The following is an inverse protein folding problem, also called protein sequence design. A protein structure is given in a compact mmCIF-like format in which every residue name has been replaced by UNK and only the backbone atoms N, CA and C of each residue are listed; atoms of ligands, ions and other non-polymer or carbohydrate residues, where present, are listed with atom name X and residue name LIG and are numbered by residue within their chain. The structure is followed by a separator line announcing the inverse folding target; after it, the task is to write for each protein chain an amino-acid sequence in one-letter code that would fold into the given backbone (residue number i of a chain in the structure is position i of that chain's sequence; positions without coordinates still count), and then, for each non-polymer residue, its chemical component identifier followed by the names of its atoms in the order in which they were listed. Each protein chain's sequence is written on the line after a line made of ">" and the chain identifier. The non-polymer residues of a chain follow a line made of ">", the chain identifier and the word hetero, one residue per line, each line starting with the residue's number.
data_IF_950848911120
#
_entry.id   IF_950848911120
#
_cell.length_a   1.000
_cell.length_b   1.000
_cell.length_c   1.000
_cell.angle_alpha   90.00
_cell.angle_beta   90.00
_cell.angle_gamma   90.00
#
_symmetry.space_group_name_H-M   'P 1'
#
loop_
_entity.id
_entity.type
_entity.pdbx_description
1 polymer ?
#
# COMPACT_ATOMS: atom_id res chain seq x y z
N UNK A 1 -7.71 -26.46 26.71
CA UNK A 1 -7.46 -25.27 27.37
C UNK A 1 -6.20 -25.07 27.19
N UNK A 2 -5.25 -26.59 27.27
CA UNK A 2 -3.63 -26.48 26.94
C UNK A 2 -3.01 -25.89 25.84
N UNK A 3 -3.82 -26.36 24.91
CA UNK A 3 -3.32 -25.76 23.56
C UNK A 3 -3.78 -23.79 23.48
N UNK A 4 -4.92 -23.49 24.08
CA UNK A 4 -4.97 -22.11 23.99
C UNK A 4 -4.17 -21.08 25.12
N UNK A 5 -3.62 -21.79 26.07
CA UNK A 5 -2.67 -21.06 26.64
C UNK A 5 -1.22 -20.99 25.91
N UNK A 6 -0.62 -22.38 25.41
CA UNK A 6 0.52 -22.61 24.20
C UNK A 6 0.00 -21.42 23.10
N UNK A 7 -1.21 -21.15 22.49
CA UNK A 7 -1.23 -20.41 21.79
C UNK A 7 -1.22 -18.89 21.50
N UNK A 8 -1.46 -18.28 23.27
CA UNK A 8 -1.36 -17.06 23.81
C UNK A 8 0.25 -17.05 23.95
N UNK A 9 0.68 -18.02 24.51
CA UNK A 9 2.46 -18.14 25.04
C UNK A 9 3.07 -18.02 23.17
N UNK A 10 2.16 -17.96 22.09
CA UNK A 10 3.26 -18.42 20.62
C UNK A 10 3.73 -19.35 20.66
N UNK A 11 3.48 -20.51 21.19
CA UNK A 11 4.14 -21.87 20.98
C UNK A 11 3.43 -21.98 20.33
N UNK A 12 3.33 -21.97 18.73
CA UNK A 12 2.33 -22.38 17.87
C UNK A 12 2.20 -24.04 17.74
N UNK A 13 3.23 -24.69 17.42
CA UNK A 13 3.99 -25.92 17.38
C UNK A 13 3.03 -26.68 18.09
N UNK A 14 3.03 -26.85 19.72
CA UNK A 14 2.99 -26.74 21.09
C UNK A 14 1.18 -27.06 20.67
N UNK A 15 1.16 -25.76 20.63
CA UNK A 15 -0.54 -25.69 20.51
C UNK A 15 -1.22 -26.59 19.34
N UNK A 16 -0.69 -26.42 18.15
CA UNK A 16 -1.23 -27.43 17.58
C UNK A 16 -1.50 -28.57 17.92
N UNK A 17 -0.26 -29.26 18.28
CA UNK A 17 -0.34 -30.39 19.31
C UNK A 17 -1.24 -30.67 20.17
N UNK A 18 -1.91 -30.05 21.15
CA UNK A 18 -2.57 -30.33 21.58
C UNK A 18 -4.11 -30.05 20.90
N UNK A 19 -4.43 -29.40 19.98
CA UNK A 19 -5.81 -29.08 19.45
C UNK A 19 -5.84 -29.99 18.39
N UNK A 20 -5.05 -30.72 18.01
CA UNK A 20 -5.31 -31.98 16.87
C UNK A 20 -5.50 -33.03 17.74
N UNK A 21 -4.78 -33.47 19.07
CA UNK A 21 -5.36 -34.44 20.25
C UNK A 21 -6.60 -34.28 21.02
N UNK A 22 -7.07 -33.19 21.11
CA UNK A 22 -8.41 -32.83 21.47
C UNK A 22 -9.11 -33.19 20.21
N UNK A 23 -9.48 -32.95 18.99
CA UNK A 23 -10.12 -33.33 17.94
C UNK A 23 -9.97 -34.64 17.36
N UNK A 24 -9.14 -35.77 18.16
CA UNK A 24 -9.36 -37.13 18.11
C UNK A 24 -10.18 -37.71 19.04
N UNK A 25 -10.77 -36.83 20.30
CA UNK A 25 -11.98 -37.42 21.33
C UNK A 25 -13.16 -37.65 20.43
N UNK A 26 -13.70 -38.77 20.63
CA UNK A 26 -15.20 -38.80 19.85
C UNK A 26 -16.29 -37.99 20.62
N UNK A 27 -16.26 -37.81 21.85
CA UNK A 27 -16.87 -36.88 22.31
C UNK A 27 -16.73 -35.79 22.03
N UNK A 28 -16.10 -35.15 21.80
CA UNK A 28 -16.32 -33.62 21.48
C UNK A 28 -17.94 -32.99 21.03
N UNK A 29 -17.85 -31.72 21.47
CA UNK A 29 -18.97 -31.14 21.46
C UNK A 29 -18.61 -30.11 19.91
N UNK A 30 -19.60 -29.89 18.93
CA UNK A 30 -19.64 -29.86 17.58
C UNK A 30 -19.27 -28.25 17.28
N UNK A 31 -19.55 -27.25 18.78
CA UNK A 31 -18.96 -26.09 18.95
C UNK A 31 -17.72 -25.65 19.37
N UNK A 32 -17.19 -27.11 20.17
CA UNK A 32 -15.89 -27.31 20.76
C UNK A 32 -14.96 -27.47 19.67
N UNK A 33 -15.27 -28.15 18.56
CA UNK A 33 -14.72 -28.75 17.43
C UNK A 33 -14.44 -27.63 16.61
N UNK A 34 -14.97 -27.01 16.03
CA UNK A 34 -15.41 -25.56 15.33
C UNK A 34 -14.25 -24.93 15.95
N UNK A 35 -14.01 -24.02 16.99
CA UNK A 35 -13.41 -23.31 17.86
C UNK A 35 -12.11 -23.93 17.76
N UNK A 36 -11.43 -24.98 17.62
CA UNK A 36 -10.42 -25.76 17.96
C UNK A 36 -9.48 -25.57 16.39
N UNK A 37 -10.97 -25.79 14.97
CA UNK A 37 -10.44 -25.75 13.99
C UNK A 37 -9.95 -24.26 13.62
N UNK A 38 -10.78 -22.80 13.98
CA UNK A 38 -10.48 -21.74 13.83
C UNK A 38 -9.36 -21.45 14.62
N UNK A 39 -8.51 -22.32 15.31
CA UNK A 39 -7.25 -21.96 16.00
C UNK A 39 -6.23 -22.56 15.45
N UNK A 40 -6.91 -23.73 14.69
CA UNK A 40 -5.50 -24.87 14.04
C UNK A 40 -5.31 -23.53 12.52
N UNK A 41 -6.82 -23.40 11.67
CA UNK A 41 -6.63 -22.35 10.90
C UNK A 41 -5.46 -21.02 11.09
N UNK A 42 -6.01 -20.46 12.51
CA UNK A 42 -5.11 -19.28 12.65
C UNK A 42 -3.54 -19.48 12.74
N UNK A 43 -3.41 -20.81 13.37
CA UNK A 43 -2.00 -21.17 13.58
C UNK A 43 -1.09 -21.82 11.96
N UNK A 44 -1.79 -22.40 11.21
CA UNK A 44 -1.39 -22.34 9.95
C UNK A 44 -1.17 -21.40 9.04
N UNK A 45 -2.08 -20.16 9.29
CA UNK A 45 -1.66 -18.86 8.97
C UNK A 45 -0.46 -18.21 9.55
N UNK A 46 0.00 -18.23 10.43
CA UNK A 46 0.98 -17.49 11.27
C UNK A 46 1.98 -18.19 10.92
N UNK A 47 2.07 -19.28 10.88
CA UNK A 47 3.02 -20.32 10.44
C UNK A 47 3.26 -20.34 8.87
N UNK A 48 2.59 -19.45 7.83
CA UNK A 48 2.61 -19.57 6.68
C UNK A 48 3.89 -18.81 6.24
N UNK A 49 4.74 -19.18 4.93
CA UNK A 49 5.63 -19.01 4.45
C UNK A 49 4.86 -17.35 3.90
N UNK A 50 3.94 -18.01 3.14
CA UNK A 50 3.61 -16.77 2.36
C UNK A 50 2.38 -16.06 3.50
N UNK A 51 2.37 -14.96 3.63
CA UNK A 51 1.30 -14.23 3.92
C UNK A 51 0.62 -13.11 3.18
N UNK A 52 -0.58 -12.95 3.18
CA UNK A 52 -0.89 -11.61 1.96
C UNK A 52 -1.98 -10.93 2.92
N UNK A 53 -2.38 -9.83 2.61
CA UNK A 53 -3.03 -8.93 2.99
C UNK A 53 -3.49 -7.63 1.99
N UNK A 54 -4.45 -7.65 1.76
CA UNK A 54 -5.25 -6.85 0.62
C UNK A 54 -6.09 -6.34 1.50
N UNK A 55 -6.63 -4.60 0.81
CA UNK A 55 -7.19 -3.71 1.11
C UNK A 55 -8.00 -3.04 -0.43
N UNK A 56 -9.66 -2.95 -0.54
CA UNK A 56 -9.93 -2.74 -1.57
C UNK A 56 -10.97 -1.73 -1.02
N UNK A 57 -10.77 0.01 -1.63
CA UNK A 57 -12.02 0.67 -1.28
C UNK A 57 -12.90 1.03 -3.11
N UNK A 58 -14.11 1.49 -2.70
CA UNK A 58 -14.49 1.74 -3.63
C UNK A 58 -15.45 3.10 -3.70
N UNK A 59 -15.95 4.74 -3.87
CA UNK A 59 -16.17 4.70 -3.48
C UNK A 59 -17.15 6.13 -4.46
N UNK A 60 -18.26 7.00 -4.31
CA UNK A 60 -18.41 7.70 -5.17
C UNK A 60 -17.82 9.50 -5.16
N UNK A 61 -17.32 10.31 -5.15
CA UNK A 61 -17.03 11.67 -5.47
C UNK A 61 -17.85 12.79 -6.35
N UNK A 62 -18.19 13.59 -5.86
CA UNK A 62 -18.61 14.89 -6.71
C UNK A 62 -17.38 15.87 -6.07
N UNK A 63 -17.71 16.71 -7.01
CA UNK A 63 -16.15 17.81 -7.07
C UNK A 63 -17.06 19.24 -7.84
N UNK A 64 -16.76 20.31 -7.00
CA UNK A 64 -17.39 21.52 -7.58
C UNK A 64 -16.39 22.07 -8.96
N UNK A 65 -14.86 21.82 -8.48
CA UNK A 65 -13.85 22.13 -9.68
C UNK A 65 -13.45 20.81 -9.92
N UNK A 66 -13.41 19.66 -10.89
CA UNK A 66 -13.21 18.21 -11.22
C UNK A 66 -12.48 18.15 -12.39
N UNK A 67 -12.20 19.44 -12.95
CA UNK A 67 -11.36 20.06 -13.95
C UNK A 67 -10.10 20.58 -13.73
N UNK A 68 -10.20 21.18 -12.34
CA UNK A 68 -9.00 21.85 -11.73
C UNK A 68 -8.68 23.25 -11.86
N UNK A 69 -9.46 23.70 -12.95
CA UNK A 69 -9.25 25.27 -13.52
C UNK A 69 -9.81 26.17 -12.26
N UNK A 70 -8.19 27.51 -12.57
CA UNK A 70 -8.29 28.03 -11.73
C UNK A 70 -9.46 29.19 -11.78
N UNK A 71 -9.65 29.84 -10.51
CA UNK A 71 -10.70 30.21 -10.47
C UNK A 71 -11.19 31.53 -11.85
N UNK A 72 -12.31 32.08 -12.12
CA UNK A 72 -12.81 32.24 -13.27
C UNK A 72 -11.98 34.19 -13.51
N UNK A 73 -11.27 34.41 -12.64
CA UNK A 73 -10.32 35.72 -13.31
C UNK A 73 -8.25 35.38 -13.14
N UNK A 74 -8.21 35.17 -14.09
CA UNK A 74 -6.71 35.08 -13.77
C UNK A 74 -5.45 36.63 -14.41
N UNK A 75 -4.57 36.67 -13.62
CA UNK A 75 -3.23 37.79 -13.91
C UNK A 75 -3.00 37.41 -15.52
N UNK A 76 -3.15 37.72 -16.40
CA UNK A 76 -2.73 37.85 -17.61
C UNK A 76 -1.94 39.31 -17.85
N UNK A 77 -0.68 39.23 -17.89
CA UNK A 77 0.36 40.17 -17.93
C UNK A 77 0.34 41.15 -16.82
N UNK A 78 -0.20 41.10 -16.18
CA UNK A 78 -0.77 41.82 -14.48
C UNK A 78 -1.78 42.90 -14.94
N UNK A 79 -2.80 42.26 -15.68
CA UNK A 79 -4.29 42.51 -15.81
C UNK A 79 -5.22 41.53 -15.75
N UNK A 80 -5.91 41.67 -14.66
CA UNK A 80 -6.95 40.60 -14.39
C UNK A 80 -8.02 40.31 -15.61
N UNK A 81 -7.88 38.89 -15.93
CA UNK A 81 -8.20 38.48 -17.05
C UNK A 81 -9.48 37.68 -16.89
N UNK A 82 -10.56 37.73 -17.73
CA UNK A 82 -11.63 36.79 -17.51
C UNK A 82 -11.27 35.43 -18.02
N UNK A 83 -11.36 34.10 -17.63
CA UNK A 83 -10.88 33.10 -18.29
C UNK A 83 -12.18 32.79 -19.14
N UNK A 84 -12.28 32.21 -20.58
CA UNK A 84 -13.00 31.90 -21.49
C UNK A 84 -13.98 30.59 -20.50
N UNK A 85 -15.39 30.38 -21.02
CA UNK A 85 -16.22 29.27 -20.56
C UNK A 85 -15.96 28.13 -20.15
N UNK A 86 -15.12 27.69 -20.91
CA UNK A 86 -14.24 26.36 -21.39
C UNK A 86 -13.03 25.86 -20.93
N UNK A 87 -12.91 26.87 -20.04
CA UNK A 87 -11.83 26.84 -19.20
C UNK A 87 -11.89 27.28 -17.68
N UNK A 88 -13.61 27.79 -17.49
CA UNK A 88 -14.02 27.71 -16.40
C UNK A 88 -14.18 26.23 -15.65
N UNK A 89 -14.03 26.78 -14.22
CA UNK A 89 -14.47 25.40 -13.14
C UNK A 89 -16.11 24.89 -13.60
N UNK A 90 -16.03 23.65 -13.80
CA UNK A 90 -16.55 22.47 -14.31
C UNK A 90 -16.97 21.10 -12.63
N UNK A 91 -18.25 21.03 -12.44
CA UNK A 91 -18.16 20.32 -11.18
C UNK A 91 -18.98 19.08 -12.50
N UNK A 92 -18.43 17.76 -11.28
CA UNK A 92 -18.72 16.16 -11.62
C UNK A 92 -18.55 15.18 -11.30
N UNK A 93 -19.50 14.32 -10.90
CA UNK A 93 -19.61 12.89 -10.35
C UNK A 93 -18.24 12.53 -10.98
N UNK A 94 -17.44 11.33 -9.97
CA UNK A 94 -16.76 10.09 -10.43
C UNK A 94 -17.12 8.89 -8.95
N UNK A 95 -16.97 7.74 -10.14
CA UNK A 95 -16.56 6.66 -9.42
C UNK A 95 -14.89 6.61 -8.96
N UNK A 96 -14.76 5.92 -7.58
CA UNK A 96 -13.33 5.42 -8.09
C UNK A 96 -13.09 4.52 -7.34
N UNK A 97 -12.08 3.72 -7.43
CA UNK A 97 -10.96 2.72 -6.46
C UNK A 97 -9.81 2.53 -6.22
N UNK A 98 -9.74 1.81 -5.10
CA UNK A 98 -8.33 1.82 -4.83
C UNK A 98 -8.11 0.31 -4.15
N UNK A 99 -6.62 -0.63 -4.30
CA UNK A 99 -6.12 -2.01 -3.99
C UNK A 99 -5.07 -1.38 -3.45
N UNK A 100 -4.62 -1.97 -2.61
CA UNK A 100 -3.36 -2.55 -1.91
C UNK A 100 -3.44 -3.85 -1.63
N UNK A 101 -2.33 -4.91 -2.31
CA UNK A 101 -1.84 -6.10 -2.15
C UNK A 101 -0.73 -5.93 -1.10
N UNK A 102 -0.22 -6.58 0.44
CA UNK A 102 1.25 -6.63 0.70
C UNK A 102 1.10 -8.05 0.70
N UNK A 103 2.58 -8.46 0.17
CA UNK A 103 3.15 -10.02 0.54
C UNK A 103 4.00 -10.05 1.23
N UNK A 104 4.41 -11.03 2.07
CA UNK A 104 5.41 -11.06 2.89
C UNK A 104 5.33 -12.66 2.50
N UNK A 105 7.05 -12.98 2.04
CA UNK A 105 7.98 -14.21 1.67
C UNK A 105 8.85 -14.72 2.93
N UNK A 106 8.64 -15.26 4.25
CA UNK A 106 8.85 -15.63 5.30
C UNK A 106 10.42 -16.19 4.55
N UNK A 107 12.04 -15.81 5.12
CA UNK A 107 13.15 -16.84 4.95
C UNK A 107 12.70 -17.69 5.84
N UNK A 108 12.32 -18.23 6.56
CA UNK A 108 12.64 -19.06 7.61
C UNK A 108 13.62 -19.14 8.49
N UNK A 109 14.30 -18.05 8.80
CA UNK A 109 15.18 -17.70 9.63
C UNK A 109 15.24 -17.44 10.76
N UNK A 110 15.88 -17.28 11.93
CA UNK A 110 15.86 -17.22 13.34
C UNK A 110 15.56 -15.67 13.35
N UNK A 111 16.21 -14.65 12.68
CA UNK A 111 16.25 -13.37 12.61
C UNK A 111 14.55 -12.48 11.77
N UNK A 112 13.87 -13.41 11.76
CA UNK A 112 12.65 -12.60 10.85
C UNK A 112 12.67 -11.95 9.68
N UNK A 113 13.50 -12.42 8.92
CA UNK A 113 14.10 -11.56 7.58
C UNK A 113 12.77 -12.17 6.61
N UNK A 114 12.27 -11.58 6.28
CA UNK A 114 11.32 -11.43 5.02
C UNK A 114 11.52 -10.83 3.94
N UNK A 115 10.76 -11.49 2.60
CA UNK A 115 10.46 -10.23 1.52
C UNK A 115 9.36 -10.00 1.43
N UNK A 116 9.78 -8.60 1.37
CA UNK A 116 8.01 -7.73 1.51
C UNK A 116 7.68 -7.39 -0.17
N UNK A 117 6.29 -7.47 -0.62
CA UNK A 117 6.06 -6.97 -2.05
C UNK A 117 4.93 -6.40 -1.68
N UNK A 118 4.70 -5.17 -2.33
CA UNK A 118 3.38 -4.05 -2.23
C UNK A 118 3.04 -4.14 -3.90
N UNK A 119 1.82 -4.50 -4.09
CA UNK A 119 1.30 -3.92 -5.13
C UNK A 119 -0.20 -3.02 -4.67
N UNK A 120 0.33 -1.55 -5.19
CA UNK A 120 -1.00 -0.71 -5.13
C UNK A 120 -1.51 -0.41 -6.75
N UNK A 121 -2.76 0.18 -6.48
CA UNK A 121 -3.68 0.46 -7.88
C UNK A 121 -4.36 1.03 -7.19
N UNK A 122 -5.25 2.22 -8.15
CA UNK A 122 -5.94 3.24 -7.82
C UNK A 122 -6.66 3.40 -9.04
N UNK A 123 -8.06 3.68 -9.73
CA UNK A 123 -8.66 4.08 -10.33
C UNK A 123 -9.91 5.04 -10.11
N UNK A 124 -9.98 5.92 -11.24
CA UNK A 124 -11.30 6.97 -11.29
C UNK A 124 -11.66 7.20 -12.76
N UNK A 125 -13.15 7.51 -12.23
CA UNK A 125 -13.76 7.79 -13.80
C UNK A 125 -14.64 8.72 -13.73
N UNK A 126 -14.56 9.91 -14.40
CA UNK A 126 -15.38 10.82 -14.70
C UNK A 126 -16.79 10.75 -15.15
N UNK A 127 -17.57 11.30 -14.79
CA UNK A 127 -18.91 11.11 -15.41
C UNK A 127 -19.31 11.81 -17.07
N UNK A 128 -19.13 12.98 -17.06
CA UNK A 128 -18.93 14.05 -17.96
C UNK A 128 -17.47 14.65 -18.36
N UNK A 129 -16.55 14.40 -17.41
CA UNK A 129 -15.09 14.92 -17.77
C UNK A 129 -14.12 13.88 -17.93
N UNK A 130 -14.17 12.96 -19.00
CA UNK A 130 -13.53 11.92 -19.27
C UNK A 130 -11.97 12.24 -19.46
N UNK A 131 -11.61 13.28 -19.86
CA UNK A 131 -10.00 13.65 -19.93
C UNK A 131 -9.42 13.50 -18.44
N UNK A 132 -10.28 13.71 -17.77
CA UNK A 132 -9.47 13.27 -16.14
C UNK A 132 -9.85 12.14 -15.43
N UNK A 133 -10.12 10.94 -16.53
CA UNK A 133 -10.06 9.94 -16.13
C UNK A 133 -8.75 9.38 -15.66
N UNK A 134 -8.30 8.93 -15.34
CA UNK A 134 -6.84 8.42 -13.87
C UNK A 134 -7.03 6.86 -13.35
N UNK A 135 -5.92 6.32 -13.94
CA UNK A 135 -5.48 4.99 -13.65
C UNK A 135 -3.91 4.77 -13.08
N UNK A 136 -3.68 4.46 -11.66
CA UNK A 136 -2.00 4.60 -11.53
C UNK A 136 -2.57 2.60 -10.90
N UNK A 137 -0.76 2.46 -11.36
CA UNK A 137 -0.12 1.19 -10.69
C UNK A 137 0.92 0.97 -10.00
N UNK A 138 1.03 1.05 -9.25
CA UNK A 138 2.59 0.71 -8.88
C UNK A 138 3.07 -0.99 -7.85
N UNK A 139 4.23 -1.09 -7.97
CA UNK A 139 4.53 -1.98 -7.43
C UNK A 139 6.14 -1.80 -6.92
N UNK A 140 6.44 -2.50 -5.57
CA UNK A 140 8.00 -2.91 -5.06
C UNK A 140 7.78 -3.60 -4.40
N UNK A 141 9.00 -3.99 -4.59
CA UNK A 141 10.03 -5.51 -3.58
C UNK A 141 10.97 -5.48 -3.21
N UNK A 142 11.65 -5.85 -1.89
CA UNK A 142 12.66 -5.60 -1.05
C UNK A 142 12.63 -6.81 0.00
N UNK A 143 13.49 -7.32 0.44
CA UNK A 143 13.90 -7.78 1.82
C UNK A 143 13.89 -7.01 3.04
N UNK A 144 13.08 -7.12 3.55
CA UNK A 144 13.18 -6.77 4.93
C UNK A 144 14.24 -7.53 6.06
N UNK A 145 15.46 -6.90 6.27
CA UNK A 145 16.73 -7.36 7.17
C UNK A 145 16.59 -7.12 8.69
N UNK A 146 16.50 -7.56 9.60
CA UNK A 146 17.03 -7.48 10.94
C UNK A 146 18.40 -7.24 10.87
N UNK A 147 18.71 -5.90 11.58
CA UNK A 147 19.57 -5.59 12.02
C UNK A 147 19.86 -6.34 13.66
N UNK A 148 19.68 -5.97 14.56
CA UNK A 148 19.48 -6.30 15.64
C UNK A 148 18.08 -6.91 16.44
N UNK A 149 18.51 -7.81 16.76
CA UNK A 149 16.26 -8.87 17.33
C UNK A 149 16.35 -7.88 18.45
N UNK A 150 17.74 -7.96 19.38
CA UNK A 150 17.20 -7.55 20.72
C UNK A 150 16.79 -5.99 20.93
N UNK A 151 16.76 -5.18 19.75
CA UNK A 151 16.33 -3.53 19.61
C UNK A 151 15.11 -3.56 18.46
N UNK A 152 15.06 -4.94 17.88
CA UNK A 152 13.95 -4.64 17.16
C UNK A 152 14.30 -3.94 15.41
N UNK A 153 15.52 -3.75 15.34
CA UNK A 153 16.07 -2.73 14.37
C UNK A 153 16.45 -3.25 12.88
N UNK A 154 15.65 -2.79 12.31
CA UNK A 154 15.60 -3.25 10.61
C UNK A 154 15.60 -2.47 9.65
N UNK A 155 16.25 -2.77 8.51
CA UNK A 155 15.64 -2.36 7.27
C UNK A 155 15.61 -2.94 6.21
N UNK A 156 14.82 -2.12 5.33
CA UNK A 156 14.10 -2.61 4.10
C UNK A 156 14.60 -1.97 2.56
N UNK A 157 15.65 -2.49 2.02
CA UNK A 157 16.13 -1.79 0.39
C UNK A 157 15.31 -2.38 -0.24
N UNK A 158 14.44 -1.65 -0.79
CA UNK A 158 13.53 -1.98 -2.02
C UNK A 158 14.14 -1.27 -3.58
N UNK A 159 13.36 -2.12 -4.52
CA UNK A 159 13.35 -1.49 -5.66
C UNK A 159 11.70 -1.60 -6.43
N UNK A 160 11.24 -0.27 -6.99
CA UNK A 160 9.80 -0.99 -7.37
C UNK A 160 9.75 0.41 -8.65
N UNK A 161 8.34 0.31 -9.26
CA UNK A 161 8.08 1.36 -10.28
C UNK A 161 6.75 1.58 -10.64
N UNK A 162 6.00 2.28 -11.11
CA UNK A 162 4.62 2.82 -11.07
C UNK A 162 4.55 3.32 -12.54
N UNK A 163 2.88 3.18 -12.77
CA UNK A 163 2.70 3.84 -14.33
C UNK A 163 1.29 4.86 -14.07
N UNK A 164 1.25 5.22 -14.93
CA UNK A 164 -0.23 6.25 -14.58
C UNK A 164 -0.64 7.03 -16.13
N UNK A 165 -1.79 6.45 -15.82
CA UNK A 165 -2.62 6.58 -16.92
C UNK A 165 -3.28 7.95 -17.32
N UNK A 166 -3.88 8.85 -17.97
CA UNK A 166 -4.87 9.60 -17.92
C UNK A 166 -5.59 9.83 -19.27
N UNK A 167 -7.22 9.77 -19.54
CA UNK A 167 -7.70 9.72 -20.39
C UNK A 167 -7.62 7.75 -20.91
N UNK A 168 -7.49 7.13 -20.47
CA UNK A 168 -6.89 5.90 -20.68
C UNK A 168 -5.51 5.95 -21.97
N UNK A 169 -4.66 6.82 -21.32
CA UNK A 169 -3.58 6.71 -22.42
C UNK A 169 -2.66 6.73 -21.25
N UNK A 170 -1.41 6.47 -22.12
CA UNK A 170 -0.33 6.24 -20.87
C UNK A 170 0.15 7.69 -21.10
N UNK A 171 0.77 8.09 -19.56
CA UNK A 171 1.46 9.08 -19.27
C UNK A 171 2.71 9.70 -18.78
N UNK A 172 3.13 8.84 -17.97
CA UNK A 172 3.90 8.16 -16.82
C UNK A 172 4.02 7.20 -16.32
N UNK A 173 6.05 7.00 -16.89
CA UNK A 173 5.89 5.60 -15.79
C UNK A 173 7.33 5.92 -14.71
N UNK A 174 7.59 5.07 -14.05
CA UNK A 174 9.25 5.58 -12.75
C UNK A 174 8.94 4.18 -12.58
N UNK A 175 10.82 4.00 -12.40
CA UNK A 175 11.27 3.53 -11.62
C UNK A 175 12.10 3.90 -10.44
N UNK A 176 11.67 3.47 -9.45
CA UNK A 176 12.14 3.90 -7.71
C UNK A 176 13.11 2.80 -7.04
N UNK A 177 13.98 3.45 -5.77
CA UNK A 177 14.78 2.60 -5.12
C UNK A 177 14.94 3.38 -3.78
N UNK A 178 14.86 2.55 -3.06
CA UNK A 178 15.20 3.45 -1.47
C UNK A 178 15.16 2.65 0.12
N UNK A 179 15.30 2.54 0.12
CA UNK A 179 15.34 2.13 1.87
C UNK A 179 14.78 2.61 3.02
N UNK A 180 14.03 1.77 4.11
CA UNK A 180 13.18 1.99 5.28
C UNK A 180 13.58 1.37 6.15
N UNK A 181 14.52 2.20 7.36
CA UNK A 181 14.80 1.83 9.01
C UNK A 181 13.96 1.40 9.29
N UNK A 182 13.52 0.62 10.61
CA UNK A 182 12.72 0.84 11.32
C UNK A 182 13.65 0.33 12.71
N UNK A 183 12.69 1.48 13.87
CA UNK A 183 13.38 1.44 14.74
C UNK A 183 12.54 1.19 15.94
N UNK A 184 11.92 0.33 16.53
CA UNK A 184 11.41 0.55 17.82
C UNK A 184 11.83 1.17 19.24
N UNK A 185 11.08 2.22 19.55
CA UNK A 185 11.64 3.32 20.49
C UNK A 185 10.99 3.08 22.21
N UNK A 186 9.95 1.99 22.21
CA UNK A 186 9.55 1.73 23.22
C UNK A 186 8.23 0.40 22.63
N UNK A 187 7.55 -0.69 23.32
CA UNK A 187 6.93 -1.18 22.97
C UNK A 187 5.28 -0.94 22.28
N UNK A 188 5.36 0.12 22.20
CA UNK A 188 4.00 1.04 21.65
C UNK A 188 4.49 2.72 20.64
N UNK A 189 5.81 2.20 20.75
CA UNK A 189 6.77 3.32 19.76
C UNK A 189 7.82 3.05 18.92
N UNK A 190 7.51 3.19 17.03
CA UNK A 190 8.10 3.06 16.16
C UNK A 190 8.69 4.31 15.90
N UNK A 191 10.09 4.31 15.65
CA UNK A 191 10.50 5.19 14.22
C UNK A 191 10.87 5.00 12.89
N UNK A 192 10.44 5.46 12.05
CA UNK A 192 10.63 5.17 10.98
C UNK A 192 11.51 6.14 9.96
N UNK A 193 12.31 5.93 8.99
CA UNK A 193 13.61 6.55 8.39
C UNK A 193 13.23 6.21 6.89
N UNK A 194 13.26 7.31 6.18
CA UNK A 194 12.75 6.84 4.36
C UNK A 194 13.80 7.27 3.56
N UNK A 195 13.90 6.53 2.74
CA UNK A 195 14.59 7.74 1.97
C UNK A 195 14.57 6.93 0.54
N UNK A 196 14.21 7.21 -1.01
CA UNK A 196 13.94 7.18 -1.81
C UNK A 196 14.23 7.72 -3.06
N UNK A 197 15.16 7.49 -4.10
CA UNK A 197 15.38 7.65 -5.70
C UNK A 197 14.32 7.79 -6.55
N UNK A 198 13.67 8.43 -7.25
CA UNK A 198 12.92 7.83 -8.24
C UNK A 198 13.48 8.69 -9.75
N UNK A 199 13.24 7.91 -10.92
CA UNK A 199 13.09 8.64 -12.33
C UNK A 199 11.32 8.34 -13.04
N UNK A 200 11.10 9.23 -13.25
CA UNK A 200 10.01 9.34 -13.60
C UNK A 200 10.60 10.02 -15.39
N UNK A 201 9.85 8.94 -16.51
CA UNK A 201 9.44 9.65 -18.02
C UNK A 201 8.14 9.72 -17.86
N UNK A 202 8.21 10.95 -18.95
CA UNK A 202 6.76 10.73 -19.05
C UNK A 202 6.30 10.84 -20.67
N UNK A 203 4.98 10.79 -21.19
CA UNK A 203 4.86 10.54 -22.40
C UNK A 203 3.98 11.51 -23.24
N UNK A 204 4.19 12.64 -24.07
CA UNK A 204 3.97 13.73 -25.03
C UNK A 204 2.73 12.93 -25.56
N UNK A 205 1.51 14.11 -25.29
CA UNK A 205 0.40 13.79 -26.95
C UNK A 205 -0.25 14.72 -27.46
N UNK A 206 -0.74 14.67 -28.06
CA UNK A 206 -1.49 15.92 -28.46
C UNK A 206 -2.29 16.74 -27.81
N UNK A 207 -2.70 16.23 -26.54
CA UNK A 207 -3.03 16.88 -25.71
C UNK A 207 -1.93 17.51 -24.69
N UNK A 208 -0.56 17.25 -24.51
CA UNK A 208 0.24 17.10 -23.60
C UNK A 208 1.73 17.06 -24.19
N UNK A 209 1.30 18.48 -25.29
CA UNK A 209 2.40 18.00 -26.49
C UNK A 209 4.32 18.58 -25.69
N UNK A 210 4.37 18.27 -24.98
CA UNK A 210 5.83 18.82 -24.13
C UNK A 210 5.45 18.03 -22.97
N UNK A 211 5.17 16.84 -21.91
CA UNK A 211 5.49 16.19 -21.54
C UNK A 211 6.40 15.42 -20.75
N UNK A 212 7.16 15.20 -22.26
CA UNK A 212 8.62 14.47 -22.03
C UNK A 212 9.82 15.66 -21.44
N UNK A 213 9.31 17.10 -21.31
CA UNK A 213 10.05 17.85 -20.92
C UNK A 213 10.09 18.01 -19.11
N UNK A 214 9.20 17.07 -18.81
CA UNK A 214 9.06 16.51 -17.12
C UNK A 214 9.74 15.48 -17.01
N UNK A 215 10.44 15.05 -17.58
CA UNK A 215 11.42 13.80 -17.30
C UNK A 215 12.51 14.08 -16.48
N UNK A 216 12.52 13.35 -15.14
CA UNK A 216 13.73 14.21 -14.44
C UNK A 216 13.93 12.78 -12.77
N UNK A 217 14.61 13.21 -12.48
CA UNK A 217 15.40 12.70 -11.17
C UNK A 217 14.48 13.22 -10.12
N UNK A 218 13.63 12.47 -9.20
CA UNK A 218 13.23 13.12 -7.89
C UNK A 218 13.97 12.28 -6.78
N UNK A 219 14.35 12.74 -5.38
CA UNK A 219 14.53 12.35 -4.28
C UNK A 219 14.02 12.79 -3.02
N UNK A 220 13.34 12.06 -2.18
CA UNK A 220 12.93 12.39 -1.41
C UNK A 220 13.31 11.35 0.22
N UNK A 221 13.16 11.89 0.91
CA UNK A 221 13.66 11.73 2.85
C UNK A 221 11.80 11.57 3.64
N UNK A 222 11.99 10.76 4.11
CA UNK A 222 11.13 10.84 5.31
C UNK A 222 11.17 10.91 6.47
N UNK A 223 10.63 11.41 7.40
CA UNK A 223 10.42 10.25 9.13
C UNK A 223 9.23 10.10 9.57
N UNK A 224 8.92 8.91 10.05
CA UNK A 224 8.02 8.82 10.58
C UNK A 224 7.81 8.15 12.26
N UNK A 225 6.46 8.42 13.17
CA UNK A 225 6.31 8.09 14.51
C UNK A 225 5.34 6.70 14.47
N UNK A 226 5.02 5.96 14.73
CA UNK A 226 3.83 5.02 14.84
C UNK A 226 3.81 4.41 16.14
N UNK A 227 2.41 4.82 16.78
CA UNK A 227 1.75 4.64 18.05
C UNK A 227 1.07 3.42 17.41
N UNK A 228 1.15 2.52 18.43
CA UNK A 228 0.28 1.54 18.66
C UNK A 228 -0.02 1.38 20.47
N UNK A 229 -1.34 1.65 20.93
CA UNK A 229 -1.88 1.63 22.03
C UNK A 229 -1.74 0.72 22.85
#
# INVERSE_FOLDING_TARGET
>A
ELGVLYFRLQSYEAAAGYFESALDHPELPDDTSQRIEDYLASIRRLNSTNQFAASLSVGLRYQTNANQSPDQTILAFGTPTALAPEFAEKDDFSVFGSGLVRHRYDFGGQGGDYLESNIAAFASRQFELDTFNTWFLSADVGPRITLDTERGLSVRPYVGGALRFLDDRYYRGSIRSGADFGMPLSEKLTLGIGGEGEFAAYDSSDDRPNADELDGVQVSSDVSLIYRP
#
